data_IF_790753434108
#
_entry.id   IF_790753434108
#
_cell.length_a   1.000
_cell.length_b   1.000
_cell.length_c   1.000
_cell.angle_alpha   90.00
_cell.angle_beta   90.00
_cell.angle_gamma   90.00
#
_symmetry.space_group_name_H-M   'P 1'
#
loop_
_entity.id
_entity.type
_entity.pdbx_description
1 polymer ?
#
# COMPACT_ATOMS: atom_id res chain seq x y z
N UNK A 1 7.86 8.36 8.73
CA UNK A 1 9.17 7.73 8.43
C UNK A 1 8.81 6.45 8.16
N UNK A 2 8.52 5.50 6.63
CA UNK A 2 8.63 3.97 6.77
C UNK A 2 10.00 3.51 5.51
N UNK A 3 9.50 1.98 5.77
CA UNK A 3 10.39 1.33 4.60
C UNK A 3 9.67 0.35 4.16
N UNK A 4 9.18 0.18 2.66
CA UNK A 4 8.78 -0.73 1.80
C UNK A 4 9.71 -1.68 1.26
N UNK A 5 9.54 -3.23 1.37
CA UNK A 5 10.20 -4.24 0.91
C UNK A 5 9.52 -5.43 -0.19
N UNK A 6 9.93 -4.68 -1.46
CA UNK A 6 9.50 -5.75 -2.54
C UNK A 6 10.49 -7.07 -2.61
N UNK A 7 9.72 -7.96 -2.83
CA UNK A 7 10.47 -9.08 -3.48
C UNK A 7 10.16 -9.87 -4.41
N UNK A 8 10.76 -10.28 -5.67
CA UNK A 8 10.08 -11.56 -6.41
C UNK A 8 11.16 -12.68 -6.47
N UNK A 9 10.37 -13.76 -6.07
CA UNK A 9 11.14 -14.71 -6.19
C UNK A 9 11.64 -15.43 -7.31
N UNK A 10 11.26 -15.48 -8.38
CA UNK A 10 10.84 -15.92 -9.61
C UNK A 10 12.40 -15.26 -10.60
N UNK A 11 12.73 -13.79 -10.12
CA UNK A 11 13.56 -12.87 -10.73
C UNK A 11 15.01 -12.95 -9.76
N UNK A 12 14.77 -13.40 -8.40
CA UNK A 12 15.50 -13.07 -7.17
C UNK A 12 16.41 -11.92 -7.08
N UNK A 13 14.78 -11.05 -6.72
CA UNK A 13 15.50 -9.87 -7.06
C UNK A 13 14.50 -8.87 -5.51
N UNK A 14 15.40 -8.02 -5.32
CA UNK A 14 14.51 -7.25 -3.62
C UNK A 14 14.75 -5.66 -4.38
N UNK A 15 13.90 -5.08 -3.96
CA UNK A 15 13.94 -3.25 -3.78
C UNK A 15 13.26 -3.27 -2.57
N UNK A 16 14.25 -2.35 -1.61
CA UNK A 16 14.15 -1.75 -0.31
C UNK A 16 13.73 -0.37 -1.02
N UNK A 17 13.05 0.34 0.14
CA UNK A 17 12.62 1.44 -0.54
C UNK A 17 12.63 2.41 1.12
N UNK A 18 12.87 3.33 1.76
CA UNK A 18 12.80 4.30 2.60
C UNK A 18 12.34 5.67 2.50
N UNK A 19 11.82 6.34 3.39
CA UNK A 19 11.49 8.06 3.12
C UNK A 19 10.18 8.43 4.18
N UNK A 20 10.11 9.97 4.10
CA UNK A 20 9.15 10.26 5.10
C UNK A 20 7.64 9.98 4.17
N UNK A 21 7.14 9.77 4.63
CA UNK A 21 5.36 9.23 5.11
C UNK A 21 4.57 10.69 5.16
N UNK A 22 3.74 10.69 4.25
CA UNK A 22 2.50 11.69 4.79
C UNK A 22 1.06 10.99 4.39
N UNK A 23 0.19 11.50 4.71
CA UNK A 23 -1.75 11.58 4.30
C UNK A 23 -1.84 12.16 3.14
N UNK A 24 -2.18 10.91 2.22
CA UNK A 24 -3.25 11.58 0.69
C UNK A 24 -4.10 12.67 1.06
N UNK A 25 -4.22 13.51 0.94
CA UNK A 25 -5.52 14.25 0.45
C UNK A 25 -6.44 13.35 0.32
N UNK A 26 -7.27 14.30 0.69
CA UNK A 26 -9.06 13.52 0.83
C UNK A 26 -9.58 13.76 -0.73
N UNK A 27 -9.51 14.64 -1.86
CA UNK A 27 -9.27 14.51 -2.73
C UNK A 27 -8.86 13.46 -3.20
N UNK A 28 -7.62 12.91 -3.57
CA UNK A 28 -6.81 11.70 -4.19
C UNK A 28 -7.39 10.33 -3.45
N UNK A 29 -7.69 10.60 -2.12
CA UNK A 29 -8.37 9.48 -1.56
C UNK A 29 -9.96 9.21 -1.98
N UNK A 30 -10.37 10.01 -2.37
CA UNK A 30 -11.88 10.27 -2.84
C UNK A 30 -11.97 9.53 -4.29
N UNK A 31 -10.93 10.12 -5.32
CA UNK A 31 -10.58 9.46 -6.77
C UNK A 31 -10.20 8.63 -6.81
N UNK A 32 -9.65 7.49 -5.66
CA UNK A 32 -8.80 6.16 -5.86
C UNK A 32 -10.35 5.37 -5.17
N UNK A 33 -10.87 6.01 -3.96
CA UNK A 33 -11.99 5.08 -3.80
C UNK A 33 -13.18 4.97 -4.63
N UNK A 34 -13.22 5.51 -5.28
CA UNK A 34 -14.53 5.64 -6.33
C UNK A 34 -14.13 5.00 -7.42
N UNK A 35 -13.08 5.00 -8.16
CA UNK A 35 -12.19 4.12 -9.03
C UNK A 35 -12.32 2.63 -8.46
N UNK A 36 -12.52 2.19 -7.07
CA UNK A 36 -12.50 0.56 -6.99
C UNK A 36 -14.37 0.29 -7.18
N UNK A 37 -14.19 -0.84 -7.42
CA UNK A 37 -15.31 -1.77 -7.99
C UNK A 37 -16.25 -2.20 -6.57
N UNK A 38 -17.80 -1.46 -6.78
CA UNK A 38 -18.81 -1.14 -5.89
C UNK A 38 -18.92 -2.51 -4.49
N UNK A 39 -18.56 -3.03 -5.05
CA UNK A 39 -17.97 -4.38 -3.95
C UNK A 39 -16.70 -4.37 -3.10
N UNK A 40 -15.90 -3.46 -3.63
CA UNK A 40 -14.92 -3.30 -2.18
C UNK A 40 -15.41 -1.60 -1.63
N UNK A 41 -15.71 -0.88 -2.84
CA UNK A 41 -16.78 0.42 -1.50
C UNK A 41 -17.02 -0.02 -0.54
N UNK A 42 -18.47 -0.84 -0.72
CA UNK A 42 -19.12 -1.73 0.16
C UNK A 42 -18.40 -2.18 0.97
N UNK A 43 -17.39 -2.89 1.09
CA UNK A 43 -16.58 -3.52 2.08
C UNK A 43 -15.93 -2.74 2.76
N UNK A 44 -15.59 -1.73 2.40
CA UNK A 44 -14.73 -0.87 3.34
C UNK A 44 -15.48 0.17 4.27
N UNK A 45 -16.98 0.00 3.95
CA UNK A 45 -18.29 0.25 4.79
C UNK A 45 -17.97 -0.65 5.63
N UNK A 46 -18.43 -2.32 5.69
CA UNK A 46 -19.05 -3.27 6.47
C UNK A 46 -17.65 -3.56 7.49
N UNK A 47 -16.38 -3.54 7.21
CA UNK A 47 -15.03 -4.37 7.67
C UNK A 47 -14.64 -2.71 8.63
N UNK A 48 -14.42 -2.87 9.70
CA UNK A 48 -13.29 -2.42 10.66
C UNK A 48 -12.65 -2.62 10.86
N UNK A 49 -11.69 -2.52 10.14
CA UNK A 49 -9.76 -2.98 9.59
C UNK A 49 -9.24 -3.38 10.77
N UNK A 50 -9.07 -4.99 11.16
CA UNK A 50 -8.30 -5.68 12.30
C UNK A 50 -9.54 -5.52 13.47
N UNK A 51 -10.60 -4.94 13.48
CA UNK A 51 -11.36 -5.06 15.05
C UNK A 51 -11.77 -6.57 14.86
N UNK A 52 -11.68 -7.06 15.92
CA UNK A 52 -12.49 -8.07 16.15
C UNK A 52 -14.24 -8.53 16.20
N UNK A 53 -14.59 -9.59 15.34
CA UNK A 53 -16.16 -9.88 15.18
C UNK A 53 -16.75 -11.40 15.47
N UNK A 54 -17.92 -11.04 15.22
CA UNK A 54 -17.93 -12.50 16.27
C UNK A 54 -18.20 -13.51 15.31
N UNK A 55 -18.71 -13.24 13.82
CA UNK A 55 -19.00 -14.56 12.72
C UNK A 55 -18.35 -13.99 11.89
N UNK A 56 -18.08 -14.88 10.86
CA UNK A 56 -18.07 -14.01 9.28
C UNK A 56 -19.62 -14.02 8.94
N UNK A 57 -20.98 -14.52 9.37
CA UNK A 57 -22.13 -13.98 9.47
C UNK A 57 -22.47 -13.01 9.71
N UNK A 58 -21.97 -12.39 10.47
CA UNK A 58 -22.20 -10.70 10.82
C UNK A 58 -22.19 -10.01 10.12
N UNK A 59 -20.62 -10.01 9.01
CA UNK A 59 -19.79 -9.52 8.36
C UNK A 59 -20.77 -9.44 7.22
N UNK A 60 -21.16 -10.41 6.34
CA UNK A 60 -21.94 -11.08 5.73
C UNK A 60 -23.12 -9.96 5.25
N UNK A 61 -23.84 -10.26 6.71
CA UNK A 61 -25.51 -9.18 6.97
C UNK A 61 -24.59 -7.60 6.73
N UNK A 62 -24.26 -7.23 7.18
CA UNK A 62 -23.21 -6.16 7.21
C UNK A 62 -23.47 -5.61 5.63
N UNK A 63 -22.81 -6.40 4.74
CA UNK A 63 -22.41 -6.51 3.26
C UNK A 63 -24.03 -6.69 2.98
N UNK A 64 -24.67 -7.09 2.90
CA UNK A 64 -26.25 -7.23 2.53
C UNK A 64 -26.99 -6.04 2.61
N UNK A 65 -26.98 -5.08 4.13
CA UNK A 65 -27.24 -3.85 4.40
C UNK A 65 -27.51 -2.87 3.60
N UNK A 66 -25.46 -2.31 3.47
CA UNK A 66 -25.06 -1.71 2.92
C UNK A 66 -25.06 -2.19 1.35
N UNK A 67 -25.65 -3.15 0.91
CA UNK A 67 -25.88 -3.16 -0.58
C UNK A 67 -27.05 -2.27 -0.98
N UNK A 68 -28.31 -2.96 0.35
CA UNK A 68 -29.70 -2.43 0.26
C UNK A 68 -29.54 -0.85 0.55
N UNK A 69 -28.83 -0.14 1.20
CA UNK A 69 -29.19 1.32 1.62
C UNK A 69 -28.40 2.16 0.38
N UNK A 70 -27.20 1.44 -0.18
CA UNK A 70 -26.58 2.15 -1.43
C UNK A 70 -26.68 1.94 -2.94
N UNK A 71 -28.12 0.81 -3.12
CA UNK A 71 -29.03 0.29 -3.90
C UNK A 71 -29.33 1.82 -4.61
N UNK A 72 -28.38 1.56 -6.47
CA UNK A 72 -28.82 2.95 -7.07
C UNK A 72 -28.26 3.81 -6.83
N UNK A 73 -27.87 4.21 -5.99
CA UNK A 73 -26.42 5.59 -5.24
C UNK A 73 -25.15 5.28 -4.96
N UNK A 74 -24.46 6.38 -5.32
CA UNK A 74 -22.79 6.46 -5.20
C UNK A 74 -22.63 6.14 -3.65
N UNK A 75 -21.63 5.07 -3.33
CA UNK A 75 -20.74 4.80 -2.01
C UNK A 75 -20.36 6.04 -1.70
N UNK A 76 -20.57 6.81 -0.46
CA UNK A 76 -19.18 7.79 -0.37
C UNK A 76 -17.76 7.11 0.13
N UNK A 77 -17.07 7.44 0.32
CA UNK A 77 -15.79 6.94 0.97
C UNK A 77 -15.89 7.22 2.58
N UNK A 78 -15.76 6.57 3.19
CA UNK A 78 -15.70 6.59 4.83
C UNK A 78 -14.42 7.81 4.99
N UNK A 79 -14.99 8.17 5.96
CA UNK A 79 -14.19 9.53 6.68
C UNK A 79 -12.91 8.64 7.31
N UNK A 80 -12.68 7.40 8.15
CA UNK A 80 -11.38 6.83 7.98
C UNK A 80 -10.19 5.98 6.95
N UNK A 81 -10.99 5.72 5.90
CA UNK A 81 -10.42 4.77 4.69
C UNK A 81 -9.93 6.58 3.90
N UNK A 82 -8.57 5.75 3.63
CA UNK A 82 -7.51 6.90 3.16
C UNK A 82 -5.98 6.29 2.76
N UNK A 83 -5.35 6.61 1.82
CA UNK A 83 -3.73 6.35 1.92
C UNK A 83 -2.90 7.30 2.50
N UNK A 84 -1.73 6.59 2.10
CA UNK A 84 -0.10 7.26 2.77
C UNK A 84 0.99 6.91 1.31
N UNK A 85 1.76 8.33 1.44
CA UNK A 85 2.16 8.35 0.03
C UNK A 85 3.75 8.37 1.44
N UNK A 86 4.43 7.84 0.30
CA UNK A 86 5.85 7.53 0.76
C UNK A 86 6.66 8.08 -0.58
N UNK A 87 7.32 9.37 0.41
CA UNK A 87 8.66 9.91 -0.77
C UNK A 87 10.41 9.44 -0.23
N UNK A 88 10.21 8.53 -1.41
CA UNK A 88 12.01 7.73 -0.90
C UNK A 88 12.69 8.42 -1.53
N UNK A 89 13.72 8.85 -0.09
CA UNK A 89 15.13 9.27 -0.18
C UNK A 89 16.08 8.23 -0.11
N UNK A 90 15.89 6.47 -0.02
CA UNK A 90 16.71 5.73 -0.37
C UNK A 90 16.13 4.66 -0.91
N UNK A 91 17.08 4.31 -1.39
CA UNK A 91 16.34 2.75 -2.37
C UNK A 91 17.65 1.66 -2.61
N UNK A 92 17.63 0.42 -2.16
CA UNK A 92 18.58 -0.95 -2.52
C UNK A 92 17.77 -1.47 -3.31
N UNK A 93 18.93 -2.08 -4.54
CA UNK A 93 18.34 -2.51 -5.45
C UNK A 93 19.25 -4.28 -5.15
N UNK A 94 18.43 -5.11 -4.84
CA UNK A 94 19.52 -6.37 -4.41
C UNK A 94 19.00 -7.27 -5.45
N UNK A 95 20.12 -8.06 -5.89
CA UNK A 95 19.76 -9.15 -7.14
C UNK A 95 20.39 -10.24 -6.38
N UNK A 96 20.16 -11.90 -6.62
CA UNK A 96 20.56 -13.07 -6.31
C UNK A 96 21.83 -13.18 -7.08
N UNK A 97 22.65 -13.64 -6.54
CA UNK A 97 23.72 -14.46 -7.58
C UNK A 97 24.26 -15.56 -6.55
N UNK A 98 24.80 -16.65 -7.23
CA UNK A 98 25.94 -17.65 -6.49
C UNK A 98 26.84 -16.96 -5.65
N UNK A 99 27.36 -18.40 -4.53
CA UNK A 99 27.96 -18.15 -3.88
C UNK A 99 27.63 -17.27 -2.54
N UNK A 100 26.86 -16.43 -2.53
CA UNK A 100 26.39 -15.43 -1.90
C UNK A 100 26.69 -13.70 -2.26
N UNK A 101 27.64 -14.16 -3.41
CA UNK A 101 27.97 -12.60 -3.96
C UNK A 101 26.83 -11.70 -5.10
N UNK A 102 26.17 -11.31 -4.08
CA UNK A 102 24.81 -11.07 -4.61
C UNK A 102 25.09 -9.38 -5.27
N UNK A 103 24.55 -8.98 -6.05
CA UNK A 103 24.52 -7.59 -6.56
C UNK A 103 23.64 -6.69 -5.53
N UNK A 104 24.45 -5.25 -5.07
CA UNK A 104 23.27 -4.46 -4.14
C UNK A 104 24.19 -3.43 -4.40
N UNK A 105 23.22 -2.34 -5.02
CA UNK A 105 23.24 -1.22 -5.57
C UNK A 105 22.23 -0.37 -5.11
N UNK A 106 22.74 0.78 -4.46
CA UNK A 106 22.22 1.68 -3.36
C UNK A 106 22.23 3.38 -4.21
N UNK A 107 20.51 4.06 -4.33
CA UNK A 107 20.68 5.20 -4.17
C UNK A 107 20.25 6.28 -2.60
N UNK A 108 20.98 7.19 -2.95
CA UNK A 108 20.74 7.82 -1.63
C UNK A 108 21.08 9.27 -2.03
N UNK A 109 19.82 9.87 -1.82
CA UNK A 109 18.99 11.50 -1.67
C UNK A 109 19.97 12.06 -1.13
N UNK A 110 20.52 13.43 -1.36
CA UNK A 110 21.39 13.96 -0.47
C UNK A 110 21.51 15.45 -1.46
N UNK A 111 20.43 16.63 -0.46
CA UNK A 111 20.76 18.09 -1.48
C UNK A 111 20.10 18.20 -2.69
N UNK A 112 19.06 17.52 -2.69
CA UNK A 112 18.86 16.38 -4.57
C UNK A 112 18.96 16.55 -5.16
N UNK A 113 19.94 15.52 -5.12
CA UNK A 113 20.63 14.88 -6.24
C UNK A 113 20.76 13.51 -5.60
N UNK A 114 21.04 12.73 -6.72
CA UNK A 114 20.53 10.97 -6.08
C UNK A 114 22.58 10.39 -6.22
N UNK A 115 22.94 10.14 -4.89
CA UNK A 115 24.83 9.64 -4.97
C UNK A 115 24.01 7.47 -5.62
N UNK A 116 24.96 7.32 -6.15
CA UNK A 116 24.74 6.16 -6.63
C UNK A 116 25.59 5.01 -5.92
N UNK A 117 25.76 3.92 -5.41
CA UNK A 117 26.74 3.20 -4.62
C UNK A 117 26.39 1.73 -5.35
N UNK A 118 27.70 1.02 -5.26
CA UNK A 118 27.64 -0.73 -5.03
C UNK A 118 27.99 -0.89 -3.33
N UNK A 119 27.20 -1.94 -3.02
CA UNK A 119 28.04 -1.77 -1.62
C UNK A 119 28.29 -4.05 -1.86
N UNK A 120 29.59 -4.32 -0.93
CA UNK A 120 29.61 -5.29 -0.81
C UNK A 120 28.19 -6.52 -0.22
N UNK A 121 27.99 -7.23 -0.67
CA UNK A 121 26.80 -8.46 -0.05
C UNK A 121 27.09 -8.99 1.72
#
# INVERSE_FOLDING_TARGET
>A
FAAILWYCEPLGRQIRMEGAVSQMSAQESDEYFNSRPRGHQIGAHASDQSAPISSRAELENRVKELEIEFEGKPIPRPLHWGGYRLEPTYFEFWQHRTDRLHDRVFYTQSANQWKLERHCP
#
